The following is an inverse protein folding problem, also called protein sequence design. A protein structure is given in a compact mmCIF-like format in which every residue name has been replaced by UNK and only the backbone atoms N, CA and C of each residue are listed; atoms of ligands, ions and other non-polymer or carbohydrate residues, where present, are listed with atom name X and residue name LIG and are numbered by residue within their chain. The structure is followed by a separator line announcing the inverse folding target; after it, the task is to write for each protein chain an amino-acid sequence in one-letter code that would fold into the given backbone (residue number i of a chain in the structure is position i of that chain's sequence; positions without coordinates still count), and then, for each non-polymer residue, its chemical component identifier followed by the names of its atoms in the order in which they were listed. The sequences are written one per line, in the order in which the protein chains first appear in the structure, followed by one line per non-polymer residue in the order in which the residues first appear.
data_IF_293915852412
#
_entry.id   IF_293915852412
#
_cell.length_a   1.000
_cell.length_b   1.000
_cell.length_c   1.000
_cell.angle_alpha   90.00
_cell.angle_beta   90.00
_cell.angle_gamma   90.00
#
_symmetry.space_group_name_H-M   'P 1'
#
loop_
_entity.id
_entity.type
_entity.pdbx_description
1 polymer ?
#
# COMPACT_ATOMS: atom_id res chain seq x y z
N UNK A 1 -22.29 13.00 -2.21
CA UNK A 1 -21.65 14.19 -0.87
C UNK A 1 -20.55 14.13 -0.02
N UNK A 2 -19.58 14.18 -0.07
CA UNK A 2 -18.32 14.60 0.78
C UNK A 2 -17.40 15.22 -0.21
N UNK A 3 -18.51 16.37 -0.40
CA UNK A 3 -17.55 17.72 -0.79
C UNK A 3 -16.81 18.34 -0.11
N UNK A 4 -15.32 18.71 0.00
CA UNK A 4 -14.60 19.44 0.62
C UNK A 4 -14.10 19.49 2.05
N UNK A 5 -12.79 19.40 2.13
CA UNK A 5 -12.70 19.56 3.28
C UNK A 5 -11.98 18.67 4.52
N UNK A 6 -11.19 18.00 4.62
CA UNK A 6 -10.00 17.59 5.74
C UNK A 6 -8.86 18.54 5.04
N UNK A 7 -9.13 19.31 5.24
CA UNK A 7 -7.62 20.17 5.24
C UNK A 7 -7.96 21.18 6.68
N UNK A 8 -7.51 20.06 7.89
CA UNK A 8 -7.60 20.70 8.80
C UNK A 8 -6.39 21.52 9.90
N UNK A 9 -6.23 22.32 9.38
CA UNK A 9 -5.29 23.77 9.67
C UNK A 9 -4.13 23.10 8.31
N UNK A 10 -3.16 24.30 8.30
CA UNK A 10 -1.72 24.69 7.61
C UNK A 10 -0.92 23.84 8.92
N UNK A 11 -1.20 24.11 9.83
CA UNK A 11 -0.20 23.74 11.22
C UNK A 11 -0.16 22.18 11.18
N UNK A 12 -1.49 21.26 11.23
CA UNK A 12 -1.73 19.95 11.24
C UNK A 12 -0.30 19.57 9.98
N UNK A 13 -0.60 20.40 8.71
CA UNK A 13 -0.24 19.59 7.63
C UNK A 13 1.45 19.51 7.90
N UNK A 14 1.90 20.95 8.37
CA UNK A 14 3.20 21.21 8.53
C UNK A 14 4.00 20.11 9.36
N UNK A 15 3.23 19.76 10.55
CA UNK A 15 3.86 18.77 11.34
C UNK A 15 3.62 17.47 11.13
N UNK A 16 2.73 16.89 10.09
CA UNK A 16 2.93 15.63 9.62
C UNK A 16 4.22 15.99 8.78
N UNK A 17 4.53 16.86 7.96
CA UNK A 17 5.95 17.02 7.02
C UNK A 17 6.83 16.65 7.71
N UNK A 18 7.15 16.75 8.86
CA UNK A 18 7.98 16.80 9.82
C UNK A 18 8.28 15.32 10.55
N UNK A 19 7.11 15.17 11.08
CA UNK A 19 7.02 13.84 11.58
C UNK A 19 6.80 12.59 10.70
N UNK A 20 6.53 12.65 9.99
CA UNK A 20 6.65 11.37 8.68
C UNK A 20 8.25 11.02 8.35
N UNK A 21 8.57 11.35 8.18
CA UNK A 21 10.20 11.46 7.73
C UNK A 21 10.89 10.81 8.88
N UNK A 22 10.71 11.75 10.65
CA UNK A 22 11.21 11.26 11.68
C UNK A 22 10.52 9.91 11.70
N UNK A 23 9.58 9.95 11.83
CA UNK A 23 8.92 8.21 11.67
C UNK A 23 9.47 7.35 11.13
N UNK A 24 9.85 7.76 9.47
CA UNK A 24 10.73 6.59 8.60
C UNK A 24 12.12 6.28 8.92
N UNK A 25 12.82 7.71 10.15
CA UNK A 25 13.99 7.59 10.48
C UNK A 25 14.10 6.25 11.37
N UNK A 26 13.04 6.41 12.39
CA UNK A 26 13.06 5.61 13.49
C UNK A 26 12.41 4.33 13.34
N UNK A 27 11.46 4.07 12.63
CA UNK A 27 11.75 2.59 12.07
C UNK A 27 12.92 2.03 11.59
N UNK A 28 13.05 2.35 10.42
CA UNK A 28 14.64 1.79 10.36
C UNK A 28 15.80 2.01 10.77
N UNK A 29 16.23 2.75 11.96
CA UNK A 29 17.06 2.32 13.10
C UNK A 29 16.63 1.26 14.13
N UNK A 30 15.55 0.29 14.20
CA UNK A 30 15.17 -0.85 14.58
C UNK A 30 15.57 -1.99 13.54
N UNK A 31 15.73 -1.42 11.69
CA UNK A 31 15.09 -2.40 11.45
C UNK A 31 16.97 -2.62 10.54
N UNK A 32 17.88 -1.63 10.90
CA UNK A 32 19.15 -2.26 10.82
C UNK A 32 19.92 -3.04 11.58
N UNK A 33 19.90 -3.17 12.74
CA UNK A 33 20.17 -3.93 13.72
C UNK A 33 19.96 -5.60 13.40
N UNK A 34 18.56 -5.67 13.33
CA UNK A 34 17.84 -6.98 12.75
C UNK A 34 18.42 -7.61 11.25
N UNK A 35 18.72 -7.00 10.06
CA UNK A 35 19.26 -6.99 9.19
C UNK A 35 20.85 -7.60 9.67
N UNK A 36 21.67 -7.04 10.28
CA UNK A 36 22.83 -7.03 10.99
C UNK A 36 22.80 -8.66 11.37
N UNK A 37 21.85 -8.57 12.48
CA UNK A 37 21.88 -9.70 12.79
C UNK A 37 21.73 -10.85 11.84
N UNK A 38 20.91 -10.65 11.34
CA UNK A 38 20.04 -11.90 10.17
C UNK A 38 20.89 -12.20 9.41
N UNK A 39 21.91 -11.13 9.12
CA UNK A 39 23.37 -11.72 8.22
C UNK A 39 23.71 -12.34 8.87
N UNK A 40 24.27 -12.07 10.01
CA UNK A 40 25.76 -12.69 10.73
C UNK A 40 25.31 -14.26 11.14
N UNK A 41 24.02 -14.00 11.94
CA UNK A 41 23.77 -15.47 12.37
C UNK A 41 22.85 -16.31 11.64
N UNK A 42 21.77 -15.96 10.71
CA UNK A 42 20.85 -16.93 9.58
C UNK A 42 21.74 -16.94 8.42
N UNK A 43 22.50 -16.28 7.98
CA UNK A 43 23.11 -16.33 6.42
C UNK A 43 22.50 -16.44 5.15
N UNK A 44 22.70 -17.13 4.27
CA UNK A 44 22.18 -17.11 2.94
C UNK A 44 21.34 -18.31 2.97
N UNK A 45 20.71 -18.91 4.31
CA UNK A 45 19.47 -20.25 3.97
C UNK A 45 18.00 -19.71 4.23
N UNK A 46 17.76 -18.51 4.03
CA UNK A 46 16.49 -17.53 3.74
C UNK A 46 16.30 -16.46 3.73
N UNK A 47 15.39 -15.91 2.89
CA UNK A 47 15.45 -14.51 2.24
C UNK A 47 15.78 -13.41 3.34
N UNK A 48 15.91 -12.77 3.28
CA UNK A 48 16.59 -11.01 3.77
C UNK A 48 15.45 -10.76 4.52
N UNK A 49 13.82 -11.11 4.29
CA UNK A 49 12.21 -10.61 3.85
C UNK A 49 12.13 -11.11 5.31
N UNK A 50 12.62 -12.40 5.93
CA UNK A 50 12.46 -13.34 6.53
C UNK A 50 13.32 -13.41 8.05
N UNK A 51 13.93 -12.20 8.37
CA UNK A 51 15.32 -12.58 9.12
C UNK A 51 14.30 -11.81 10.86
N UNK A 52 13.00 -11.17 10.68
CA UNK A 52 13.08 -10.32 11.89
C UNK A 52 11.89 -11.84 12.33
N UNK A 53 11.46 -12.90 11.44
CA UNK A 53 11.05 -14.03 11.99
C UNK A 53 11.95 -15.51 12.60
N UNK A 54 13.00 -15.39 11.56
CA UNK A 54 13.71 -16.44 11.79
C UNK A 54 14.81 -16.09 12.68
N UNK A 55 15.62 -15.12 12.89
CA UNK A 55 16.02 -14.87 14.22
C UNK A 55 15.62 -15.42 15.48
N UNK A 56 14.63 -15.23 15.78
CA UNK A 56 14.28 -15.57 17.56
C UNK A 56 14.01 -17.06 16.90
N UNK A 57 13.27 -17.25 15.99
CA UNK A 57 13.54 -19.33 15.84
C UNK A 57 14.33 -19.87 16.53
N UNK A 58 15.73 -19.49 15.62
CA UNK A 58 17.33 -19.77 15.41
C UNK A 58 17.59 -19.70 16.86
N UNK A 59 17.20 -18.88 17.52
CA UNK A 59 17.58 -18.39 19.21
C UNK A 59 17.10 -19.62 20.21
N UNK A 60 15.99 -20.06 19.69
CA UNK A 60 14.85 -21.14 20.62
C UNK A 60 14.06 -19.87 21.02
N UNK A 61 13.66 -18.72 20.78
CA UNK A 61 12.64 -18.14 21.36
C UNK A 61 11.48 -18.08 20.54
N UNK A 62 10.84 -19.14 20.85
CA UNK A 62 9.32 -19.01 20.22
C UNK A 62 8.25 -18.36 20.24
N UNK A 63 8.41 -17.67 21.53
CA UNK A 63 7.36 -16.76 22.57
C UNK A 63 7.74 -15.50 21.42
N UNK A 64 8.80 -15.07 20.97
CA UNK A 64 8.67 -13.71 20.59
C UNK A 64 8.81 -14.55 18.43
N UNK A 65 8.99 -15.06 18.52
CA UNK A 65 8.95 -15.60 16.92
C UNK A 65 7.40 -15.49 17.04
N UNK A 66 6.56 -15.87 18.01
CA UNK A 66 4.73 -16.13 17.65
C UNK A 66 4.54 -14.53 17.91
N UNK A 67 4.64 -14.06 18.74
CA UNK A 67 4.58 -12.23 18.92
C UNK A 67 4.80 -11.63 17.47
N UNK A 68 6.00 -11.84 16.98
CA UNK A 68 6.24 -11.30 15.63
C UNK A 68 5.52 -11.86 14.49
N UNK A 69 5.34 -12.88 14.57
CA UNK A 69 4.68 -13.33 13.18
C UNK A 69 3.01 -12.88 13.48
N UNK A 70 2.33 -13.06 14.57
CA UNK A 70 0.70 -12.37 14.76
C UNK A 70 1.07 -10.82 14.47
N UNK A 71 2.02 -10.10 14.94
CA UNK A 71 2.26 -9.02 14.57
C UNK A 71 2.69 -8.28 13.02
N UNK A 72 2.97 -9.15 12.47
CA UNK A 72 3.21 -8.89 11.03
C UNK A 72 2.36 -9.12 10.23
N UNK A 73 1.78 -10.69 10.80
CA UNK A 73 0.43 -11.13 9.47
C UNK A 73 -0.73 -10.28 9.57
N UNK A 74 -0.47 -9.61 11.23
CA UNK A 74 -2.13 -8.64 11.31
C UNK A 74 -1.75 -7.49 11.08
N UNK A 75 -0.54 -6.70 10.83
CA UNK A 75 0.24 -5.58 10.15
C UNK A 75 0.06 -5.73 8.55
N UNK A 76 0.39 -6.86 8.03
CA UNK A 76 0.14 -6.56 6.67
C UNK A 76 -1.19 -7.06 6.00
N UNK A 77 -2.06 -7.84 6.66
CA UNK A 77 -3.96 -7.78 6.61
C UNK A 77 -4.49 -6.58 6.48
N UNK A 78 -4.00 -5.44 7.65
CA UNK A 78 -4.45 -4.49 7.97
C UNK A 78 -3.73 -3.47 6.93
N UNK A 79 -2.90 -3.37 6.33
CA UNK A 79 -2.24 -2.62 5.35
C UNK A 79 -2.90 -2.95 4.01
N UNK A 80 -3.07 -3.92 3.92
CA UNK A 80 -3.58 -4.85 2.41
C UNK A 80 -4.94 -4.32 2.32
N UNK A 81 -5.90 -4.12 3.26
CA UNK A 81 -7.68 -3.98 3.67
C UNK A 81 -7.51 -2.28 3.29
N UNK A 82 -6.52 -1.66 4.05
CA UNK A 82 -6.62 0.15 3.73
C UNK A 82 -6.18 0.35 2.56
N UNK A 83 -4.96 0.15 1.78
CA UNK A 83 -4.59 0.18 0.29
C UNK A 83 -5.36 -0.47 -0.72
N UNK A 84 -6.43 -1.46 -0.44
CA UNK A 84 -7.20 -1.84 -1.36
C UNK A 84 -8.55 -0.99 -1.33
N UNK A 85 -8.60 -0.26 0.01
CA UNK A 85 -10.20 0.43 -0.07
C UNK A 85 -9.40 1.99 -0.66
N UNK A 86 -8.19 2.33 -0.08
CA UNK A 86 -8.02 3.58 -0.72
C UNK A 86 -8.21 3.63 -2.45
N UNK A 87 -7.14 2.65 -2.95
CA UNK A 87 -7.06 2.29 -4.17
C UNK A 87 -8.80 2.56 -4.79
N UNK A 88 -9.35 1.68 -4.43
CA UNK A 88 -10.96 1.57 -4.84
C UNK A 88 -11.68 3.17 -4.77
N UNK A 89 -11.52 3.56 -4.16
CA UNK A 89 -11.75 5.10 -3.60
C UNK A 89 -11.51 5.68 -5.17
N UNK A 90 -10.09 5.51 -5.24
CA UNK A 90 -9.23 6.60 -6.35
C UNK A 90 -9.65 6.14 -7.47
N UNK A 91 -10.27 5.07 -7.70
CA UNK A 91 -10.19 4.43 -9.14
C UNK A 91 -11.72 5.01 -9.49
N UNK A 92 -12.39 4.62 -8.84
CA UNK A 92 -13.92 5.24 -8.33
C UNK A 92 -13.98 6.63 -8.87
N UNK A 93 -13.33 7.77 -8.37
CA UNK A 93 -13.41 8.97 -8.42
C UNK A 93 -12.55 9.70 -9.65
N UNK A 94 -11.28 8.90 -10.15
CA UNK A 94 -10.26 9.86 -11.13
C UNK A 94 -10.74 8.83 -11.79
N UNK A 95 -10.44 7.41 -12.08
CA UNK A 95 -11.00 6.66 -13.58
C UNK A 95 -12.65 6.89 -13.71
N UNK A 96 -13.49 6.24 -12.83
CA UNK A 96 -14.87 6.06 -13.19
C UNK A 96 -15.69 7.63 -13.48
N UNK A 97 -15.75 7.94 -12.44
CA UNK A 97 -16.37 9.44 -12.70
C UNK A 97 -16.08 9.91 -14.46
N UNK A 98 -14.76 10.35 -14.10
CA UNK A 98 -14.58 11.21 -15.80
C UNK A 98 -15.09 10.82 -17.55
N UNK A 99 -14.77 8.65 -17.06
CA UNK A 99 -14.72 8.34 -18.16
C UNK A 99 -16.87 8.59 -18.19
N UNK A 100 -17.69 8.55 -17.29
CA UNK A 100 -18.89 8.09 -17.26
C UNK A 100 -19.72 9.49 -17.81
N UNK A 101 -19.04 10.64 -17.03
CA UNK A 101 -18.86 11.92 -17.61
C UNK A 101 -19.16 12.42 -18.94
N UNK A 102 -17.81 12.20 -19.69
CA UNK A 102 -17.75 11.62 -21.01
C UNK A 102 -18.88 11.19 -21.80
N UNK A 103 -19.73 10.45 -21.63
CA UNK A 103 -20.56 9.48 -21.78
C UNK A 103 -21.92 10.21 -21.71
N UNK A 104 -21.79 10.70 -20.67
CA UNK A 104 -23.41 11.48 -20.46
C UNK A 104 -23.62 13.41 -21.06
N UNK A 105 -22.19 13.63 -21.55
CA UNK A 105 -22.26 14.56 -22.50
C UNK A 105 -22.81 14.22 -24.05
N UNK A 106 -22.75 12.52 -24.19
CA UNK A 106 -22.95 12.29 -25.32
C UNK A 106 -24.60 11.41 -25.24
N UNK A 107 -25.12 11.60 -24.17
CA UNK A 107 -26.52 11.10 -24.09
C UNK A 107 -27.47 11.54 -23.13
N UNK A 108 -27.83 13.04 -23.40
CA UNK A 108 -29.12 13.44 -23.12
C UNK A 108 -30.59 12.83 -23.09
N UNK A 109 -30.65 11.57 -22.15
CA UNK A 109 -31.67 11.50 -21.90
C UNK A 109 -31.43 10.09 -20.70
N UNK A 110 -32.11 10.11 -19.13
CA UNK A 110 -32.65 9.46 -18.63
C UNK A 110 -33.05 9.01 -17.31
N UNK A 111 -33.68 8.97 -16.27
CA UNK A 111 -34.23 9.52 -14.95
C UNK A 111 -33.02 8.72 -14.53
N UNK A 112 -32.89 9.26 -13.28
CA UNK A 112 -33.08 8.72 -11.79
C UNK A 112 -32.44 7.11 -11.38
N UNK A 113 -31.66 6.00 -12.51
CA UNK A 113 -31.01 4.82 -12.43
C UNK A 113 -29.85 5.41 -11.12
N UNK A 114 -29.99 4.78 -9.89
CA UNK A 114 -29.36 4.06 -9.26
C UNK A 114 -27.75 4.17 -9.04
N UNK A 115 -27.51 5.63 -9.43
CA UNK A 115 -26.05 6.31 -9.47
C UNK A 115 -24.89 5.62 -8.04
N UNK A 116 -25.56 5.64 -6.92
CA UNK A 116 -25.09 5.11 -5.77
C UNK A 116 -24.65 3.90 -5.59
N UNK A 117 -26.05 2.77 -6.38
CA UNK A 117 -25.57 1.30 -6.44
C UNK A 117 -24.38 1.01 -7.69
N UNK A 118 -24.56 1.83 -8.53
CA UNK A 118 -23.35 1.88 -9.78
C UNK A 118 -22.01 1.58 -9.17
N UNK A 119 -22.00 3.15 -8.27
CA UNK A 119 -20.83 3.36 -7.40
C UNK A 119 -20.04 2.51 -6.49
N UNK A 120 -21.25 2.03 -6.13
CA UNK A 120 -21.10 0.90 -4.80
C UNK A 120 -20.55 -0.20 -5.18
N UNK A 121 -21.06 -0.83 -6.80
CA UNK A 121 -20.60 -1.69 -7.18
C UNK A 121 -19.28 -1.72 -7.92
N UNK A 122 -18.97 -0.73 -8.74
CA UNK A 122 -17.69 -0.56 -9.05
C UNK A 122 -16.73 -0.49 -8.40
N UNK A 123 -16.98 -0.03 -7.06
CA UNK A 123 -15.86 -0.26 -6.04
C UNK A 123 -15.70 -1.56 -5.09
N UNK A 124 -16.79 -2.15 -5.36
CA UNK A 124 -16.74 -3.67 -5.04
C UNK A 124 -15.66 -4.62 -5.85
N UNK A 125 -15.82 -4.53 -7.32
CA UNK A 125 -15.35 -4.75 -8.27
C UNK A 125 -14.14 -4.29 -8.49
N UNK A 126 -13.54 -3.75 -8.34
CA UNK A 126 -12.32 -2.92 -8.46
C UNK A 126 -11.25 -3.73 -7.31
N UNK A 127 -12.18 -3.60 -5.81
CA UNK A 127 -11.49 -4.50 -4.92
C UNK A 127 -11.16 -6.01 -5.24
N UNK A 128 -12.26 -6.60 -5.81
CA UNK A 128 -11.94 -7.97 -6.43
C UNK A 128 -10.91 -7.75 -7.63
N UNK A 129 -10.63 -7.35 -8.64
CA UNK A 129 -10.25 -7.18 -9.89
C UNK A 129 -8.68 -7.06 -9.05
N UNK A 130 -8.33 -6.04 -8.37
CA UNK A 130 -7.24 -6.01 -7.48
C UNK A 130 -6.54 -6.87 -6.96
N UNK A 131 -7.47 -7.20 -5.89
CA UNK A 131 -6.98 -8.37 -5.26
C UNK A 131 -6.32 -9.43 -5.98
N UNK A 132 -7.43 -10.02 -7.32
CA UNK A 132 -7.59 -10.98 -8.25
C UNK A 132 -5.92 -10.89 -9.18
N UNK A 133 -5.91 -9.56 -9.60
CA UNK A 133 -4.15 -9.06 -10.12
C UNK A 133 -3.15 -9.20 -9.27
N UNK A 134 -3.38 -9.02 -8.01
CA UNK A 134 -2.02 -9.31 -7.31
C UNK A 134 -1.89 -10.71 -6.92
N UNK A 135 -2.78 -11.92 -6.81
CA UNK A 135 -3.03 -12.89 -6.60
C UNK A 135 -2.19 -13.49 -7.81
N UNK A 136 -2.47 -13.01 -9.47
CA UNK A 136 -2.14 -13.58 -10.31
C UNK A 136 -0.43 -13.30 -10.35
N UNK A 137 -0.01 -11.90 -9.97
CA UNK A 137 1.50 -11.39 -10.02
C UNK A 137 2.13 -12.12 -8.89
N UNK A 138 1.17 -12.77 -7.83
CA UNK A 138 2.22 -13.37 -6.98
C UNK A 138 2.43 -14.67 -6.80
N UNK A 139 1.05 -15.29 -7.81
CA UNK A 139 1.39 -16.73 -8.74
C UNK A 139 2.56 -17.08 -9.55
N UNK A 140 2.40 -16.12 -10.30
CA UNK A 140 3.42 -16.12 -11.72
C UNK A 140 4.77 -15.47 -10.82
N UNK A 141 4.80 -14.99 -10.19
CA UNK A 141 6.61 -14.52 -9.28
C UNK A 141 6.90 -15.50 -8.74
N UNK A 142 6.90 -16.62 -9.01
CA UNK A 142 7.59 -17.72 -8.35
C UNK A 142 9.29 -17.34 -8.79
N UNK A 143 9.72 -17.18 -7.66
CA UNK A 143 11.00 -17.30 -7.46
C UNK A 143 12.36 -15.96 -7.36
N UNK A 144 11.84 -15.05 -7.21
CA UNK A 144 12.86 -13.71 -7.95
C UNK A 144 12.40 -12.35 -7.16
N UNK A 145 11.46 -11.94 -7.26
CA UNK A 145 11.26 -10.69 -6.51
C UNK A 145 11.55 -10.22 -5.38
N UNK A 146 12.55 -9.89 -4.21
CA UNK A 146 13.12 -9.85 -3.23
C UNK A 146 11.81 -8.08 -2.94
N UNK A 147 11.33 -8.60 -1.81
CA UNK A 147 10.30 -6.95 -1.59
C UNK A 147 10.99 -6.10 -1.71
N UNK A 148 11.87 -5.83 -1.39
CA UNK A 148 12.65 -4.47 -1.51
C UNK A 148 12.60 -4.04 -3.15
N UNK A 149 13.23 -5.01 -4.12
CA UNK A 149 12.85 -4.74 -5.35
C UNK A 149 11.34 -4.53 -5.69
N UNK A 150 10.49 -4.76 -5.21
CA UNK A 150 9.04 -3.84 -5.34
C UNK A 150 9.21 -2.42 -5.21
N UNK A 151 9.52 -2.47 -4.19
CA UNK A 151 9.32 -0.83 -3.72
C UNK A 151 10.02 0.15 -4.67
N UNK A 152 11.50 -0.40 -4.93
CA UNK A 152 12.47 0.65 -5.49
C UNK A 152 11.73 1.01 -7.03
N UNK A 153 10.77 -0.19 -7.40
CA UNK A 153 10.81 -0.19 -8.77
C UNK A 153 9.25 0.64 -8.47
N UNK A 154 8.21 0.93 -7.64
CA UNK A 154 7.24 1.90 -7.36
C UNK A 154 7.76 3.21 -6.39
N UNK A 155 9.05 3.53 -5.98
CA UNK A 155 9.54 4.83 -6.03
C UNK A 155 10.02 4.99 -7.10
N UNK A 156 10.57 4.50 -8.28
CA UNK A 156 11.39 5.16 -9.49
C UNK A 156 10.05 5.53 -9.99
N UNK A 157 8.56 4.60 -10.21
CA UNK A 157 7.87 5.10 -10.60
C UNK A 157 7.02 6.12 -10.52
N UNK A 158 6.90 6.56 -9.18
CA UNK A 158 6.36 7.81 -8.28
C UNK A 158 7.94 8.81 -8.59
N UNK A 159 8.56 8.67 -8.70
CA UNK A 159 10.11 9.58 -9.10
C UNK A 159 9.75 10.20 -10.45
N UNK A 160 9.54 9.45 -11.23
CA UNK A 160 9.00 9.91 -12.85
C UNK A 160 7.66 11.12 -12.66
N UNK A 161 6.79 10.91 -11.78
CA UNK A 161 6.02 12.01 -11.48
C UNK A 161 6.61 13.71 -10.76
N UNK A 162 8.21 13.19 -10.29
CA UNK A 162 8.58 14.63 -9.54
C UNK A 162 8.82 16.05 -10.27
N UNK A 163 9.33 15.84 -11.54
CA UNK A 163 9.62 17.22 -12.77
C UNK A 163 8.03 17.95 -13.11
N UNK A 164 6.79 17.14 -12.78
CA UNK A 164 5.50 18.12 -12.32
C UNK A 164 5.25 18.26 -11.30
N UNK A 165 5.75 17.51 -10.49
CA UNK A 165 5.72 18.15 -8.66
C UNK A 165 6.35 19.64 -8.21
N UNK A 166 7.55 19.57 -9.25
CA UNK A 166 8.71 20.74 -9.03
C UNK A 166 8.71 21.78 -9.91
N UNK A 167 8.21 21.31 -11.18
CA UNK A 167 8.69 22.56 -12.10
C UNK A 167 6.69 23.42 -12.51
N UNK A 168 5.94 22.87 -11.75
CA UNK A 168 4.61 23.19 -11.56
C UNK A 168 3.80 24.18 -10.73
#
# INVERSE_FOLDING_TARGET
YVTIVENRSEAELRTATWVFPLYLVAINLFVLPIAFAGLSLVGAKTSSDLYVLSLPLFSGHDVLAMIAFIGGLSAATAMVIVESVALSIMISNDLVIPLFVRRLLKTTSSENEDWSTLILNVRRASIFIMLFIAFLYYRESTNSARLSSIGLMSFAAIAQFAPALVGG
#
